data_IF_043550199805
#
_entry.id   IF_043550199805
#
_cell.length_a   1.000
_cell.length_b   1.000
_cell.length_c   1.000
_cell.angle_alpha   90.00
_cell.angle_beta   90.00
_cell.angle_gamma   90.00
#
_symmetry.space_group_name_H-M   'P 1'
#
loop_
_entity.id
_entity.type
_entity.pdbx_description
1 polymer ?
#
# COMPACT_ATOMS: atom_id res chain seq x y z
N UNK A 1 -35.43 2.44 -0.01
CA UNK A 1 -33.75 2.18 0.40
C UNK A 1 -33.02 1.92 -0.69
N UNK A 2 -31.73 2.48 -0.61
CA UNK A 2 -30.65 2.47 -1.40
C UNK A 2 -30.28 1.28 -0.59
N UNK A 3 -29.49 0.47 -0.83
CA UNK A 3 -28.80 -0.72 -0.40
C UNK A 3 -27.49 0.21 0.32
N UNK A 4 -27.12 -0.17 1.82
CA UNK A 4 -26.04 -0.09 2.40
C UNK A 4 -24.38 0.38 1.59
N UNK A 5 -24.46 -0.88 0.64
CA UNK A 5 -23.48 -1.01 -0.10
C UNK A 5 -23.08 0.12 -1.08
N UNK A 6 -24.25 -0.05 -2.12
CA UNK A 6 -24.15 1.43 -3.14
C UNK A 6 -23.77 2.41 -2.43
N UNK A 7 -24.89 3.08 -1.27
CA UNK A 7 -24.14 4.24 -0.57
C UNK A 7 -22.64 4.69 0.03
N UNK A 8 -21.88 3.26 0.67
CA UNK A 8 -20.87 3.15 0.48
C UNK A 8 -19.92 3.37 -0.83
N UNK A 9 -19.91 2.52 -1.79
CA UNK A 9 -19.53 2.62 -2.94
C UNK A 9 -19.20 3.93 -3.25
N UNK A 10 -20.28 4.78 -3.40
CA UNK A 10 -20.78 6.07 -4.26
C UNK A 10 -19.90 7.02 -3.12
N UNK A 11 -19.84 7.10 -1.67
CA UNK A 11 -18.70 7.65 -0.76
C UNK A 11 -17.33 7.58 -1.32
N UNK A 12 -16.99 5.92 -2.10
CA UNK A 12 -15.53 5.81 -1.96
C UNK A 12 -15.44 6.49 -3.83
N UNK A 13 -16.28 6.05 -4.73
CA UNK A 13 -16.14 6.80 -5.90
C UNK A 13 -15.79 8.34 -5.86
N UNK A 14 -16.79 8.96 -4.83
CA UNK A 14 -16.59 11.05 -4.58
C UNK A 14 -14.88 10.44 -3.93
N UNK A 15 -14.31 9.79 -3.47
CA UNK A 15 -13.29 10.17 -2.91
C UNK A 15 -11.88 10.11 -4.28
N UNK A 16 -12.49 8.87 -5.19
CA UNK A 16 -11.65 8.23 -6.33
C UNK A 16 -11.75 9.26 -7.40
N UNK A 17 -12.94 10.53 -7.57
CA UNK A 17 -12.71 11.07 -8.54
C UNK A 17 -13.14 12.25 -8.26
N UNK A 18 -13.07 13.28 -8.37
CA UNK A 18 -13.50 14.88 -8.21
C UNK A 18 -14.74 15.19 -8.53
N UNK A 19 -15.59 14.56 -8.81
CA UNK A 19 -17.00 14.48 -8.80
C UNK A 19 -17.92 14.57 -7.24
N UNK A 20 -18.29 15.44 -7.02
CA UNK A 20 -18.36 15.28 -5.30
C UNK A 20 -19.86 15.30 -5.27
N UNK A 21 -20.70 14.00 -6.05
CA UNK A 21 -22.04 13.69 -6.34
C UNK A 21 -22.75 13.61 -4.85
N UNK A 22 -24.02 14.10 -4.97
CA UNK A 22 -24.65 13.90 -3.84
C UNK A 22 -24.89 12.64 -3.22
N UNK A 23 -24.61 12.19 -1.79
CA UNK A 23 -24.64 10.95 -1.20
C UNK A 23 -26.31 11.00 -0.40
N UNK A 24 -27.10 10.50 -0.50
CA UNK A 24 -28.05 9.89 0.06
C UNK A 24 -27.91 9.51 0.71
N UNK A 25 -28.33 9.60 2.38
CA UNK A 25 -27.89 8.60 3.81
C UNK A 25 -29.34 8.33 3.82
N UNK A 26 -30.45 9.00 3.52
CA UNK A 26 -31.77 8.96 4.02
C UNK A 26 -32.66 7.12 3.33
N UNK A 27 -32.98 6.84 4.99
CA UNK A 27 -32.96 5.44 5.07
C UNK A 27 -31.82 4.26 5.28
N UNK A 28 -30.68 4.97 5.38
CA UNK A 28 -29.24 4.26 5.58
C UNK A 28 -28.92 3.93 7.45
N UNK A 29 -28.87 2.89 7.61
CA UNK A 29 -28.75 3.09 9.39
C UNK A 29 -26.60 4.02 9.33
N UNK A 30 -26.63 4.88 10.03
CA UNK A 30 -25.23 5.46 10.02
C UNK A 30 -24.31 4.75 10.47
N UNK A 31 -24.70 3.79 11.78
CA UNK A 31 -24.17 2.77 12.55
C UNK A 31 -23.81 1.83 11.57
N UNK A 32 -24.39 0.71 10.70
CA UNK A 32 -24.29 -0.11 9.84
C UNK A 32 -22.93 0.78 8.85
N UNK A 33 -22.75 1.99 8.60
CA UNK A 33 -22.20 2.43 7.40
C UNK A 33 -20.45 2.90 8.08
N UNK A 34 -20.85 3.12 9.86
CA UNK A 34 -19.54 3.08 10.17
C UNK A 34 -18.67 2.08 10.12
N UNK A 35 -19.27 0.82 10.79
CA UNK A 35 -19.00 -0.30 11.06
C UNK A 35 -18.48 -0.69 9.53
N UNK A 36 -19.26 -1.09 8.78
CA UNK A 36 -18.57 -1.21 7.00
C UNK A 36 -17.20 -0.31 6.64
N UNK A 37 -17.28 1.20 6.85
CA UNK A 37 -15.94 1.90 6.61
C UNK A 37 -15.00 1.76 7.58
N UNK A 38 -15.66 1.13 9.26
CA UNK A 38 -14.66 0.69 9.92
C UNK A 38 -13.49 -0.49 9.43
N UNK A 39 -14.40 -1.43 9.11
CA UNK A 39 -13.88 -2.94 8.41
C UNK A 39 -13.10 -2.32 7.38
N UNK A 40 -13.29 -1.87 5.89
CA UNK A 40 -12.99 -1.52 5.29
C UNK A 40 -11.50 -0.06 5.09
N UNK A 41 -11.41 -0.01 6.48
CA UNK A 41 -10.15 1.12 7.16
C UNK A 41 -10.39 2.31 6.31
N UNK A 42 -11.64 3.10 6.22
CA UNK A 42 -11.88 3.88 5.56
C UNK A 42 -12.50 4.84 5.84
N UNK A 43 -12.62 4.88 7.18
CA UNK A 43 -13.35 6.03 8.48
C UNK A 43 -13.57 7.21 8.23
N UNK A 44 -12.16 7.50 8.16
CA UNK A 44 -11.98 9.39 7.33
C UNK A 44 -12.75 10.09 6.00
N UNK A 45 -13.73 9.03 5.51
CA UNK A 45 -13.90 9.17 4.10
C UNK A 45 -15.56 9.56 4.63
N UNK A 46 -15.86 9.30 5.37
CA UNK A 46 -17.17 9.80 6.15
C UNK A 46 -17.34 10.70 6.91
N UNK A 47 -16.06 11.33 7.22
CA UNK A 47 -16.24 12.95 8.01
C UNK A 47 -17.58 13.39 7.10
N UNK A 48 -17.67 14.22 5.83
CA UNK A 48 -18.22 14.84 5.23
C UNK A 48 -19.79 14.63 5.17
N UNK A 49 -19.93 13.72 5.63
CA UNK A 49 -21.09 12.70 5.57
C UNK A 49 -22.02 12.63 6.68
N UNK A 50 -21.12 12.56 7.99
CA UNK A 50 -21.47 12.27 9.53
C UNK A 50 -21.54 13.69 10.73
N UNK A 51 -21.35 14.53 9.79
CA UNK A 51 -21.62 15.71 10.78
C UNK A 51 -22.67 15.76 11.95
N UNK A 52 -23.57 15.60 11.53
CA UNK A 52 -24.81 15.10 12.37
C UNK A 52 -25.18 14.10 12.84
N UNK A 53 -24.50 13.02 12.61
CA UNK A 53 -24.70 11.96 13.15
C UNK A 53 -23.94 11.46 14.84
N UNK A 54 -24.92 11.10 15.57
CA UNK A 54 -24.12 10.49 16.91
C UNK A 54 -22.98 9.95 17.00
N UNK A 55 -22.66 9.48 16.03
CA UNK A 55 -21.02 8.72 15.87
C UNK A 55 -19.88 9.62 15.22
N UNK A 56 -20.55 11.32 15.18
CA UNK A 56 -20.05 11.99 14.68
C UNK A 56 -18.04 12.15 15.52
N UNK A 57 -18.52 12.28 16.83
CA UNK A 57 -17.39 12.73 18.39
C UNK A 57 -16.21 11.42 17.85
N UNK A 58 -16.98 10.67 17.70
CA UNK A 58 -16.12 8.93 17.69
C UNK A 58 -15.49 9.14 16.25
N UNK A 59 -16.14 9.15 15.43
CA UNK A 59 -15.38 9.54 13.97
C UNK A 59 -14.17 10.27 14.26
N UNK A 60 -14.60 11.18 14.51
CA UNK A 60 -13.31 12.45 14.75
C UNK A 60 -11.95 11.80 15.53
N UNK A 61 -12.49 11.33 16.20
CA UNK A 61 -11.45 10.68 17.33
C UNK A 61 -10.46 9.77 16.82
N UNK A 62 -11.04 8.97 16.08
CA UNK A 62 -10.74 7.97 15.01
C UNK A 62 -9.61 8.50 14.03
N UNK A 63 -10.23 9.30 13.58
CA UNK A 63 -9.26 10.09 12.20
C UNK A 63 -7.89 10.99 12.76
N UNK A 64 -8.36 11.27 13.77
CA UNK A 64 -7.19 11.77 14.47
C UNK A 64 -6.23 10.93 15.25
N UNK A 65 -6.59 9.96 15.79
CA UNK A 65 -5.33 8.61 15.64
C UNK A 65 -5.17 8.24 14.40
N UNK A 66 -5.45 7.77 13.62
CA UNK A 66 -5.26 7.67 11.93
C UNK A 66 -4.06 8.62 11.43
N UNK A 67 -4.84 10.08 11.72
CA UNK A 67 -3.59 11.28 11.17
C UNK A 67 -1.86 11.00 12.50
N UNK A 68 -2.16 10.65 13.59
CA UNK A 68 -1.15 10.67 13.68
C UNK A 68 -0.48 9.66 13.51
N UNK A 69 -1.09 8.35 13.50
CA UNK A 69 -0.16 7.22 13.00
C UNK A 69 0.55 7.31 11.26
N UNK A 70 -0.27 7.86 10.63
CA UNK A 70 0.41 8.51 9.32
C UNK A 70 1.64 9.20 9.79
N UNK A 71 2.01 10.16 10.23
CA UNK A 71 3.12 10.80 10.37
C UNK A 71 4.06 10.46 10.99
N UNK A 72 3.71 9.73 12.24
CA UNK A 72 4.86 8.97 12.72
C UNK A 72 5.69 7.47 11.82
N UNK A 73 4.66 6.88 11.05
CA UNK A 73 5.13 5.97 10.18
C UNK A 73 5.57 7.05 8.84
N UNK A 74 5.10 7.98 8.29
CA UNK A 74 6.40 8.86 7.42
C UNK A 74 7.35 9.24 8.41
N UNK A 75 7.21 9.61 9.32
CA UNK A 75 8.94 9.84 10.24
C UNK A 75 9.89 8.80 10.16
N UNK A 76 8.96 7.44 10.22
CA UNK A 76 9.65 6.37 10.47
C UNK A 76 10.40 6.10 9.18
N UNK A 77 9.37 6.08 8.36
CA UNK A 77 10.08 5.63 6.42
C UNK A 77 11.25 6.58 6.47
N UNK A 78 10.86 8.16 6.65
CA UNK A 78 12.23 8.83 6.20
C UNK A 78 13.66 8.89 7.12
N UNK A 79 13.65 8.37 8.54
CA UNK A 79 14.57 7.74 9.19
C UNK A 79 15.21 6.11 8.55
N UNK A 80 14.40 5.78 8.42
CA UNK A 80 15.11 4.50 7.71
C UNK A 80 15.59 4.83 6.75
N UNK A 81 14.29 5.40 4.99
CA UNK A 81 15.37 5.80 4.18
C UNK A 81 16.73 6.19 4.00
N UNK A 82 16.45 7.80 5.12
CA UNK A 82 17.66 8.28 4.86
C UNK A 82 19.06 7.31 5.31
N UNK A 83 18.90 6.02 6.57
CA UNK A 83 19.91 4.96 6.86
C UNK A 83 20.43 4.84 5.84
N UNK A 84 19.54 4.76 5.43
CA UNK A 84 19.84 3.38 3.72
C UNK A 84 20.45 4.18 2.77
N UNK A 85 20.45 5.35 2.55
CA UNK A 85 20.92 6.58 1.46
C UNK A 85 21.98 6.85 1.98
N UNK A 86 22.34 7.09 3.18
CA UNK A 86 23.67 7.36 3.96
C UNK A 86 24.71 6.23 3.32
N UNK A 87 24.12 5.29 3.66
CA UNK A 87 25.20 3.82 2.87
C UNK A 87 25.42 3.35 1.64
N UNK A 88 24.63 4.50 0.70
CA UNK A 88 24.25 4.24 -0.34
C UNK A 88 23.77 2.85 -1.10
N UNK A 89 22.94 2.59 -0.29
CA UNK A 89 22.22 0.80 -0.55
C UNK A 89 20.88 2.03 -1.55
N UNK A 90 20.53 1.32 -3.08
CA UNK A 90 19.24 1.55 -3.70
C UNK A 90 18.49 0.88 -3.41
N UNK A 91 17.11 1.03 -2.93
CA UNK A 91 15.69 0.75 -2.52
C UNK A 91 15.10 1.38 -3.05
N UNK A 92 13.59 0.56 -3.36
CA UNK A 92 12.16 1.47 -3.93
C UNK A 92 11.29 1.42 -2.66
N UNK A 93 10.54 2.11 -2.83
CA UNK A 93 9.26 2.49 -1.95
C UNK A 93 8.80 1.90 -2.51
N UNK A 94 7.88 0.72 -1.89
CA UNK A 94 6.90 -0.02 -2.38
C UNK A 94 5.22 0.99 -2.23
N UNK A 95 4.50 -0.20 -1.44
CA UNK A 95 3.10 0.43 -1.01
C UNK A 95 3.27 1.46 0.16
N UNK A 96 2.08 1.04 0.49
CA UNK A 96 1.45 2.24 2.21
C UNK A 96 1.90 3.36 1.39
N UNK A 97 2.95 4.37 2.14
CA UNK A 97 2.66 5.71 2.16
C UNK A 97 3.41 6.17 0.59
N UNK A 98 3.77 6.11 -0.34
CA UNK A 98 3.67 6.11 -1.61
C UNK A 98 2.61 5.62 -2.57
N UNK A 99 1.46 4.88 -1.75
CA UNK A 99 0.12 5.07 -2.43
C UNK A 99 -0.47 6.23 -2.13
N UNK A 100 -0.28 6.38 -0.70
CA UNK A 100 -1.13 7.74 -0.09
C UNK A 100 -1.33 8.76 -0.73
N UNK A 101 0.50 9.37 -1.53
CA UNK A 101 0.49 10.43 -1.97
C UNK A 101 -0.66 10.46 -3.40
N UNK A 102 -1.06 9.96 -3.71
CA UNK A 102 -2.33 9.84 -4.95
C UNK A 102 -3.89 10.03 -4.27
N UNK A 103 -4.02 10.34 -2.59
CA UNK A 103 -5.01 10.45 -2.41
C UNK A 103 -5.69 12.08 -2.12
N UNK A 104 -6.77 12.40 -2.38
CA UNK A 104 -6.46 13.77 -1.88
C UNK A 104 -6.08 14.25 -0.67
N UNK A 105 -6.49 13.58 0.32
CA UNK A 105 -5.81 13.64 1.36
C UNK A 105 -5.29 12.40 1.95
N UNK A 106 -3.68 12.13 1.90
CA UNK A 106 -2.73 11.41 2.08
C UNK A 106 -3.00 10.81 3.35
N UNK A 107 -3.16 11.62 4.14
CA UNK A 107 -3.37 11.27 5.85
C UNK A 107 -5.19 10.25 6.01
N UNK A 108 -5.68 10.04 5.03
CA UNK A 108 -6.61 9.65 5.09
C UNK A 108 -6.40 7.82 4.50
N UNK A 109 -5.62 7.99 4.06
CA UNK A 109 -4.79 6.40 3.90
C UNK A 109 -4.75 5.81 5.06
N UNK A 110 -4.94 4.91 5.47
CA UNK A 110 -4.51 4.18 6.71
C UNK A 110 -3.56 3.77 6.05
N UNK A 111 -2.46 3.82 7.11
CA UNK A 111 -1.06 2.97 6.60
C UNK A 111 -0.77 1.49 7.68
N UNK A 112 0.03 0.55 7.31
CA UNK A 112 0.79 -0.31 8.52
C UNK A 112 1.76 -0.33 8.32
N UNK A 113 2.69 -0.93 7.78
CA UNK A 113 3.91 -1.13 7.52
C UNK A 113 4.59 -0.53 6.87
N UNK A 114 5.88 -0.35 6.78
CA UNK A 114 7.00 0.49 5.63
C UNK A 114 7.64 -0.86 4.80
N UNK A 115 7.68 -0.59 3.51
CA UNK A 115 7.66 -1.63 2.60
C UNK A 115 9.15 -0.78 1.91
N UNK A 116 10.20 -1.90 1.88
CA UNK A 116 11.19 -1.58 0.87
C UNK A 116 11.92 -2.79 0.07
N UNK A 117 12.22 -2.38 -1.27
CA UNK A 117 12.47 -3.02 -2.05
C UNK A 117 13.88 -3.26 -2.47
N UNK A 118 14.83 -3.96 -2.07
CA UNK A 118 16.04 -4.09 -3.02
C UNK A 118 16.41 -5.21 -3.50
N UNK A 119 16.45 -5.09 -4.96
CA UNK A 119 16.52 -6.07 -6.04
C UNK A 119 17.68 -6.74 -6.03
N UNK A 120 18.66 -5.99 -5.58
CA UNK A 120 20.45 -6.23 -5.54
C UNK A 120 21.11 -7.21 -4.51
N UNK A 121 21.05 -8.65 -4.57
CA UNK A 121 21.71 -9.24 -3.43
C UNK A 121 22.01 -8.76 -2.47
N UNK A 122 23.57 -8.23 -2.79
CA UNK A 122 24.69 -7.52 -1.93
C UNK A 122 24.35 -6.34 -1.44
N UNK A 123 23.51 -5.73 -2.10
CA UNK A 123 23.05 -4.07 -1.22
C UNK A 123 22.09 -4.73 -0.34
N UNK A 124 20.91 -6.08 -0.69
CA UNK A 124 20.23 -6.62 0.04
C UNK A 124 21.08 -6.73 1.95
N UNK A 125 21.60 -7.69 1.74
CA UNK A 125 22.54 -8.04 2.91
C UNK A 125 23.51 -7.40 3.39
N UNK A 126 23.91 -6.30 2.85
CA UNK A 126 24.34 -4.71 3.12
C UNK A 126 23.40 -4.01 4.55
N UNK A 127 21.87 -3.58 3.66
CA UNK A 127 20.79 -3.56 4.29
C UNK A 127 21.11 -4.06 5.76
N UNK A 128 20.79 -5.23 5.92
CA UNK A 128 20.10 -6.30 6.83
C UNK A 128 21.28 -6.19 7.70
N UNK A 129 22.68 -5.91 7.49
CA UNK A 129 23.64 -5.55 8.67
C UNK A 129 23.61 -4.00 8.80
N UNK A 130 23.34 -3.24 8.39
CA UNK A 130 23.20 -2.08 8.70
C UNK A 130 21.54 -1.55 9.89
N UNK A 131 20.75 -1.95 9.18
CA UNK A 131 19.57 -2.11 10.15
C UNK A 131 19.66 -2.86 11.37
N UNK A 132 20.46 -3.68 11.43
CA UNK A 132 20.92 -4.74 12.92
C UNK A 132 21.91 -3.55 13.59
N UNK A 133 22.51 -2.95 12.85
CA UNK A 133 23.56 -2.22 13.76
C UNK A 133 23.11 -0.67 14.11
N UNK A 134 21.33 -0.60 13.49
CA UNK A 134 21.01 0.69 14.05
C UNK A 134 19.57 0.12 14.84
N UNK A 135 19.46 -0.67 15.98
CA UNK A 135 18.64 -0.69 16.92
C UNK A 135 17.24 -1.96 15.79
N UNK A 136 17.73 -2.07 14.57
CA UNK A 136 16.11 -2.95 14.18
C UNK A 136 16.32 -4.41 14.29
N UNK A 137 15.12 -4.85 14.86
CA UNK A 137 15.39 -6.31 15.22
C UNK A 137 14.66 -6.83 14.48
N UNK A 138 15.28 -8.06 14.24
CA UNK A 138 14.48 -9.10 12.74
C UNK A 138 13.52 -9.82 13.54
N UNK A 139 12.80 -9.61 12.81
CA UNK A 139 11.44 -11.03 13.47
C UNK A 139 11.55 -12.32 12.78
N UNK A 140 11.25 -12.84 13.97
CA UNK A 140 11.36 -14.68 13.77
C UNK A 140 10.22 -14.93 13.21
N UNK A 141 10.02 -14.57 11.76
CA UNK A 141 8.77 -14.36 10.68
C UNK A 141 9.35 -15.18 9.61
N UNK A 142 9.26 -16.79 8.83
CA UNK A 142 9.87 -17.23 7.46
C UNK A 142 8.82 -16.67 6.66
N UNK A 143 9.40 -15.96 5.79
CA UNK A 143 9.03 -15.11 4.41
C UNK A 143 9.82 -15.43 3.23
N UNK A 144 9.21 -15.94 2.21
CA UNK A 144 9.92 -16.25 1.07
C UNK A 144 10.64 -15.13 -0.11
N UNK A 145 10.26 -14.14 0.58
CA UNK A 145 10.18 -13.00 -0.86
C UNK A 145 10.86 -11.87 0.36
N UNK A 146 10.87 -11.26 1.97
CA UNK A 146 11.04 -10.27 2.75
C UNK A 146 11.53 -10.83 4.04
N UNK A 147 12.48 -10.11 4.64
CA UNK A 147 13.03 -9.79 5.76
C UNK A 147 11.85 -9.01 7.15
N UNK A 148 11.29 -9.68 8.04
CA UNK A 148 10.23 -8.54 8.69
C UNK A 148 11.70 -7.94 10.17
N UNK A 149 11.13 -6.71 9.91
CA UNK A 149 11.81 -6.00 11.27
C UNK A 149 11.35 -5.19 11.97
N UNK A 150 11.55 -5.18 13.46
CA UNK A 150 10.89 -4.02 14.44
C UNK A 150 11.97 -3.05 14.54
N UNK A 151 11.21 -2.19 14.79
CA UNK A 151 12.15 -0.72 15.32
C UNK A 151 11.31 -0.14 16.13
N UNK A 152 11.59 0.13 17.69
CA UNK A 152 11.06 0.99 18.87
C UNK A 152 11.76 2.26 19.16
N UNK A 153 11.52 2.99 18.75
CA UNK A 153 11.48 4.61 19.51
C UNK A 153 11.51 4.68 20.59
N UNK A 154 12.93 4.34 21.20
CA UNK A 154 13.34 4.86 22.48
C UNK A 154 12.54 5.99 23.46
N UNK A 155 12.43 7.26 22.63
CA UNK A 155 12.07 8.37 23.26
C UNK A 155 9.83 7.72 23.42
N UNK A 156 9.67 7.33 22.71
CA UNK A 156 7.76 6.64 22.74
C UNK A 156 7.66 5.77 22.65
N UNK A 157 8.41 4.40 23.54
CA UNK A 157 8.31 3.02 23.15
C UNK A 157 7.31 2.63 22.31
N UNK A 158 7.33 3.46 21.21
CA UNK A 158 6.46 2.96 20.02
C UNK A 158 6.96 2.12 18.89
N UNK A 159 6.31 1.05 18.24
CA UNK A 159 7.16 0.23 17.35
C UNK A 159 6.59 0.05 16.29
N UNK A 160 7.31 0.03 15.33
CA UNK A 160 7.24 0.02 13.31
C UNK A 160 7.49 -1.17 13.61
N UNK A 161 7.10 -1.49 12.33
CA UNK A 161 7.36 -2.61 11.21
C UNK A 161 7.97 -2.25 9.62
N UNK A 162 9.08 -2.77 9.61
CA UNK A 162 9.50 -2.32 8.30
C UNK A 162 9.32 -4.01 7.78
N UNK A 163 8.94 -4.52 6.36
CA UNK A 163 9.25 -5.50 5.49
C UNK A 163 10.18 -5.04 4.70
N UNK A 164 11.17 -5.69 4.40
CA UNK A 164 12.55 -5.21 3.66
C UNK A 164 12.55 -6.65 2.49
N UNK A 165 11.81 -6.31 1.33
CA UNK A 165 11.95 -7.13 0.56
C UNK A 165 13.18 -7.53 -0.90
N UNK A 166 13.66 -9.27 -0.70
CA UNK A 166 14.82 -9.26 -1.64
C UNK A 166 13.81 -9.91 -2.77
N UNK A 167 12.58 -9.79 -2.87
CA UNK A 167 11.49 -10.82 -3.99
C UNK A 167 10.36 -9.48 -3.96
N UNK A 168 9.89 -9.33 -4.83
CA UNK A 168 8.80 -8.60 -4.92
C UNK A 168 7.51 -9.02 -4.18
N UNK A 169 7.38 -10.25 -5.08
CA UNK A 169 6.13 -11.08 -3.90
C UNK A 169 6.89 -12.65 -3.90
N UNK A 170 5.71 -13.04 -2.92
CA UNK A 170 5.81 -15.02 -2.52
C UNK A 170 6.22 -16.03 -4.06
N UNK A 171 6.64 -16.55 -3.68
CA UNK A 171 7.17 -17.98 -5.18
C UNK A 171 5.55 -18.29 -5.15
N UNK A 172 5.34 -18.55 -6.20
CA UNK A 172 4.19 -19.22 -6.83
C UNK A 172 4.60 -21.14 -7.09
N UNK A 173 3.65 -21.32 -7.06
CA UNK A 173 3.74 -23.20 -7.79
C UNK A 173 4.24 -23.26 -9.23
N UNK A 174 3.55 -22.31 -10.22
CA UNK A 174 3.83 -21.85 -11.49
C UNK A 174 5.48 -21.59 -11.65
N UNK A 175 6.28 -22.40 -12.02
CA UNK A 175 7.95 -22.09 -12.62
C UNK A 175 7.56 -20.53 -13.01
N UNK A 176 7.40 -20.98 -14.20
CA UNK A 176 7.01 -19.50 -15.32
C UNK A 176 6.94 -18.26 -14.75
N UNK A 177 5.92 -18.09 -13.81
CA UNK A 177 4.99 -17.04 -13.27
C UNK A 177 6.19 -16.28 -12.21
N UNK A 178 7.22 -17.49 -11.72
CA UNK A 178 8.27 -16.65 -10.96
C UNK A 178 9.23 -16.16 -11.32
N UNK A 179 9.94 -16.73 -12.72
CA UNK A 179 11.28 -16.14 -13.99
C UNK A 179 10.36 -15.13 -14.40
N UNK A 180 9.16 -14.81 -14.57
CA UNK A 180 8.90 -13.62 -15.24
C UNK A 180 8.76 -12.85 -14.11
N UNK A 181 8.56 -12.78 -12.84
CA UNK A 181 8.30 -11.83 -11.86
C UNK A 181 10.06 -10.99 -11.77
N UNK A 182 10.95 -12.40 -11.40
CA UNK A 182 12.08 -11.80 -10.98
C UNK A 182 12.85 -11.19 -12.11
N UNK A 183 12.84 -11.56 -13.59
CA UNK A 183 13.15 -10.85 -14.82
C UNK A 183 12.60 -9.60 -14.51
N UNK A 184 11.26 -9.25 -14.70
CA UNK A 184 11.14 -7.93 -14.48
C UNK A 184 11.28 -6.93 -13.37
N UNK A 185 11.02 -7.36 -12.50
CA UNK A 185 11.87 -6.83 -11.27
C UNK A 185 13.29 -6.70 -10.75
N UNK A 186 14.38 -7.20 -11.38
CA UNK A 186 15.28 -7.73 -11.58
C UNK A 186 16.12 -5.73 -11.63
N UNK A 187 17.41 -6.09 -10.55
CA UNK A 187 18.21 -4.63 -10.50
C UNK A 187 18.85 -4.17 -11.90
N UNK A 188 18.84 -4.71 -13.02
CA UNK A 188 19.20 -5.06 -14.29
C UNK A 188 17.71 -4.02 -15.15
N UNK A 189 16.76 -4.59 -14.63
CA UNK A 189 15.79 -3.71 -15.54
C UNK A 189 14.83 -2.95 -14.77
N UNK A 190 14.62 -2.57 -13.94
CA UNK A 190 14.20 -1.64 -12.81
C UNK A 190 14.98 -0.53 -13.20
N UNK A 191 14.21 0.73 -13.94
CA UNK A 191 14.42 2.22 -13.33
C UNK A 191 13.56 2.69 -12.37
N UNK A 192 14.48 3.36 -11.39
CA UNK A 192 12.76 4.09 -10.61
C UNK A 192 12.61 5.16 -11.57
N UNK A 193 10.96 5.13 -11.07
CA UNK A 193 10.15 6.54 -10.89
C UNK A 193 10.29 7.39 -9.41
N UNK A 194 9.83 8.19 -9.62
CA UNK A 194 9.99 9.17 -8.27
C UNK A 194 8.75 9.30 -7.56
N UNK A 195 8.53 9.58 -6.59
CA UNK A 195 7.85 10.36 -5.57
C UNK A 195 8.31 11.30 -4.66
N UNK A 196 7.60 12.48 -4.68
CA UNK A 196 8.12 13.65 -3.71
C UNK A 196 7.06 13.41 -2.78
N UNK A 197 7.21 13.18 -1.50
CA UNK A 197 6.46 13.30 -0.23
C UNK A 197 6.99 14.19 1.00
N UNK A 198 6.20 15.02 1.74
CA UNK A 198 7.01 15.92 2.62
C UNK A 198 8.31 16.86 2.07
N UNK A 199 8.88 17.03 0.89
CA UNK A 199 9.72 17.72 0.85
C UNK A 199 11.05 16.42 0.74
N UNK A 200 10.63 15.12 1.03
CA UNK A 200 11.50 13.99 0.43
C UNK A 200 11.07 13.02 -1.11
N UNK A 201 12.03 12.99 -1.74
CA UNK A 201 12.27 12.41 -2.68
C UNK A 201 12.02 10.77 -2.61
N UNK A 202 11.58 10.05 -3.24
CA UNK A 202 11.61 8.33 -2.82
C UNK A 202 11.79 7.40 -4.14
N UNK A 203 12.55 6.59 -4.45
CA UNK A 203 12.34 5.59 -5.67
C UNK A 203 11.33 4.89 -5.27
N UNK A 204 10.88 4.71 -6.82
CA UNK A 204 9.38 4.34 -6.62
C UNK A 204 9.38 2.90 -7.84
N UNK A 205 8.85 2.23 -7.74
CA UNK A 205 8.61 1.48 -9.12
C UNK A 205 8.17 2.11 -10.54
N UNK A 206 8.67 1.95 -11.15
CA UNK A 206 8.27 2.52 -12.28
C UNK A 206 6.49 2.22 -12.76
N UNK A 207 5.65 3.22 -13.22
CA UNK A 207 4.10 2.66 -13.52
C UNK A 207 3.39 1.48 -13.97
N UNK A 208 3.97 1.04 -15.17
CA UNK A 208 3.68 -0.15 -15.61
C UNK A 208 4.05 -1.30 -14.35
N UNK A 209 5.49 -1.56 -13.95
CA UNK A 209 5.86 -2.58 -13.02
C UNK A 209 5.11 -2.66 -11.65
N UNK A 210 4.57 -1.45 -11.03
CA UNK A 210 3.83 -0.73 -10.26
C UNK A 210 2.15 -1.11 -10.09
N UNK A 211 1.97 -0.89 -11.51
CA UNK A 211 0.65 -1.69 -11.69
C UNK A 211 0.24 -3.19 -11.47
N UNK A 212 1.33 -3.54 -12.02
CA UNK A 212 1.97 -5.10 -12.23
C UNK A 212 1.78 -5.72 -10.80
N UNK A 213 2.76 -5.22 -10.15
CA UNK A 213 3.11 -5.78 -8.12
C UNK A 213 1.51 -5.31 -7.84
N UNK A 214 0.76 -4.51 -7.91
CA UNK A 214 -0.76 -3.96 -7.53
C UNK A 214 -1.65 -5.08 -7.63
N UNK A 215 -1.54 -6.04 -8.67
CA UNK A 215 -2.26 -6.83 -9.31
C UNK A 215 -1.73 -8.44 -8.31
N UNK A 216 -0.52 -8.27 -8.35
CA UNK A 216 0.01 -9.27 -7.36
C UNK A 216 -0.07 -9.05 -6.23
N UNK A 217 -0.26 -8.21 -5.55
CA UNK A 217 -0.56 -7.94 -4.24
C UNK A 217 -2.08 -8.05 -3.99
N UNK A 218 -2.81 -7.70 -4.96
CA UNK A 218 -4.38 -7.58 -4.77
C UNK A 218 -4.94 -9.41 -4.79
N UNK A 219 -4.41 -9.73 -5.70
CA UNK A 219 -4.78 -11.11 -5.86
C UNK A 219 -3.91 -11.70 -4.83
N UNK A 220 -2.86 -11.78 -4.09
CA UNK A 220 -2.90 -12.59 -3.27
C UNK A 220 -3.74 -12.32 -1.84
N UNK A 221 -4.34 -11.00 -1.26
CA UNK A 221 -5.06 -10.83 -0.30
C UNK A 221 -6.49 -11.29 -1.02
N UNK A 222 -6.73 -11.24 -2.05
CA UNK A 222 -8.34 -12.22 -2.41
C UNK A 222 -7.92 -13.28 -2.07
N UNK A 223 -6.77 -14.37 -2.57
CA UNK A 223 -6.44 -15.86 -2.46
C UNK A 223 -6.93 -16.29 -0.50
N UNK A 224 -5.62 -15.61 0.27
CA UNK A 224 -6.10 -15.96 1.16
C UNK A 224 -6.14 -14.78 2.51
N UNK A 225 -6.74 -13.80 2.54
CA UNK A 225 -7.38 -13.03 3.87
C UNK A 225 -8.74 -11.94 3.17
N UNK A 226 -8.79 -11.97 1.96
CA UNK A 226 -9.97 -11.49 1.33
C UNK A 226 -9.42 -9.85 1.31
N UNK A 227 -9.94 -8.89 0.22
CA UNK A 227 -9.16 -7.87 0.43
C UNK A 227 -10.18 -6.62 0.95
N UNK A 228 -10.19 -5.29 1.48
CA UNK A 228 -10.89 -4.20 1.57
C UNK A 228 -11.11 -3.20 0.45
N UNK A 229 -11.65 -2.28 0.75
CA UNK A 229 -11.88 -1.20 -0.79
C UNK A 229 -10.46 -0.52 -0.95
N UNK A 230 -9.76 -0.14 0.48
CA UNK A 230 -8.84 -0.03 0.31
C UNK A 230 -8.06 0.37 -0.76
N UNK A 231 -7.60 -1.29 -0.86
CA UNK A 231 -7.08 -1.46 -2.46
C UNK A 231 -7.27 -1.32 -3.52
N UNK A 232 -8.72 -1.15 -3.77
CA UNK A 232 -9.57 -0.77 -5.03
C UNK A 232 -9.44 0.74 -4.98
N UNK A 233 -9.57 1.55 -4.14
CA UNK A 233 -9.28 3.22 -3.94
C UNK A 233 -7.57 2.95 -4.57
N UNK A 234 -6.72 2.39 -3.53
CA UNK A 234 -5.34 2.65 -4.23
C UNK A 234 -4.90 2.41 -5.86
N UNK A 235 -5.60 1.23 -5.94
CA UNK A 235 -5.58 1.00 -7.59
C UNK A 235 -6.17 2.07 -8.73
N UNK A 236 -7.40 2.20 -8.73
CA UNK A 236 -8.39 3.38 -9.11
C UNK A 236 -7.15 4.54 -9.03
N UNK A 237 -6.98 5.33 -7.68
CA UNK A 237 -6.18 6.73 -7.92
C UNK A 237 -4.84 6.56 -8.31
N UNK A 238 -4.43 5.10 -8.22
CA UNK A 238 -3.04 5.26 -9.29
C UNK A 238 -2.78 5.19 -10.61
N UNK A 239 -4.24 4.50 -10.84
CA UNK A 239 -4.09 4.69 -12.53
C UNK A 239 -4.69 5.88 -12.99
N UNK A 240 -5.98 6.44 -11.99
CA UNK A 240 -5.99 8.27 -12.87
C UNK A 240 -4.99 9.09 -12.66
N UNK A 241 -4.01 8.93 -11.67
CA UNK A 241 -2.75 9.45 -11.91
C UNK A 241 -1.70 9.47 -12.88
N UNK A 242 -1.66 7.55 -13.26
CA UNK A 242 -0.54 7.35 -14.07
C UNK A 242 -1.02 6.51 -15.52
N UNK A 243 -1.95 6.37 -15.79
CA UNK A 243 -2.69 5.32 -16.79
C UNK A 243 -1.98 6.01 -18.24
N UNK A 244 -1.50 7.21 -18.35
CA UNK A 244 -1.19 7.47 -19.68
C UNK A 244 0.77 7.04 -19.62
N UNK A 245 1.35 6.81 -18.60
CA UNK A 245 2.47 6.15 -18.31
C UNK A 245 2.82 4.74 -18.56
N UNK A 246 1.61 4.18 -17.81
CA UNK A 246 1.08 2.79 -17.97
C UNK A 246 1.01 1.99 -19.05
N UNK A 247 1.84 0.92 -19.87
CA UNK A 247 2.15 0.48 -20.88
C UNK A 247 1.12 -1.30 -20.83
N UNK A 248 -0.27 -0.71 -20.92
CA UNK A 248 -1.46 -1.94 -20.52
C UNK A 248 -1.20 -3.40 -21.57
N UNK A 249 -0.49 -3.01 -22.46
CA UNK A 249 -0.28 -3.93 -23.22
C UNK A 249 0.98 -5.22 -23.13
N UNK A 250 2.36 -4.81 -22.00
CA UNK A 250 2.92 -5.50 -21.69
C UNK A 250 2.12 -6.14 -19.85
N UNK A 251 1.51 -5.31 -19.21
CA UNK A 251 0.86 -5.68 -18.12
C UNK A 251 -0.19 -6.96 -18.31
N UNK A 252 -0.60 -7.16 -19.67
CA UNK A 252 -1.59 -8.31 -20.50
C UNK A 252 -0.82 -9.23 -21.00
N UNK A 253 0.32 -8.77 -21.38
CA UNK A 253 1.18 -9.88 -21.58
C UNK A 253 2.05 -10.80 -20.32
N UNK A 254 2.29 -9.78 -19.42
CA UNK A 254 2.98 -10.42 -18.21
C UNK A 254 1.51 -11.37 -17.22
N UNK A 255 0.43 -10.80 -17.35
CA UNK A 255 -0.37 -11.34 -16.69
C UNK A 255 -0.73 -12.53 -17.43
N UNK A 256 -0.76 -12.91 -18.92
CA UNK A 256 -1.15 -13.92 -19.22
C UNK A 256 -0.20 -15.11 -19.33
N UNK A 257 0.78 -14.38 -19.48
CA UNK A 257 2.36 -15.17 -19.14
C UNK A 257 2.56 -15.94 -17.81
N UNK A 258 2.32 -15.37 -16.61
CA UNK A 258 2.34 -15.40 -15.50
C UNK A 258 0.88 -16.08 -14.84
N UNK A 259 -0.09 -17.00 -16.10
CA UNK A 259 -1.17 -17.32 -15.62
C UNK A 259 -2.49 -16.55 -14.40
N UNK A 260 -1.71 -15.50 -14.23
CA UNK A 260 -2.75 -14.68 -13.21
C UNK A 260 -4.06 -14.15 -13.75
N UNK A 261 -4.45 -14.31 -14.69
CA UNK A 261 -6.17 -14.54 -15.14
C UNK A 261 -6.10 -16.34 -14.95
N UNK A 262 -5.60 -17.37 -15.51
CA UNK A 262 -6.21 -18.65 -14.75
C UNK A 262 -6.55 -19.04 -13.54
N UNK A 263 -6.20 -18.30 -12.17
CA UNK A 263 -6.04 -18.47 -11.07
C UNK A 263 -8.20 -18.44 -10.46
N UNK A 264 -8.49 -18.30 -11.56
CA UNK A 264 -10.12 -17.89 -11.36
C UNK A 264 -10.31 -19.51 -11.81
N UNK A 265 -9.69 -20.46 -12.44
CA UNK A 265 -10.35 -21.64 -13.24
C UNK A 265 -9.93 -22.63 -12.15
N UNK A 266 -9.24 -22.31 -11.09
CA UNK A 266 -8.89 -23.68 -10.33
C UNK A 266 -9.74 -23.39 -9.01
N UNK A 267 -11.35 -23.70 -8.93
CA UNK A 267 -12.33 -24.05 -8.20
C UNK A 267 -12.55 -25.21 -8.33
#
# INVERSE_FOLDING_TARGET
MQPLDAVYLQILKNLCTDLSEPVPLDGVDPSALYRLAEKHCSLPFLLPYFEQQPQFSALKQQTKQMLLSYYQLEHFTRLTFSLLLAEKIPCFLLKGISLAANYPIPEYRKLGDLDLYIPEKDAFSRACRILNAHGYTEEPEESDHHVTYRFTFPETGRSFTLELHYRIVGIYQFSRANELVDEIFSASHLKPSFVELYGQTYPVLPPTENVFYMLHHMLKHYLYSGFGSRLLCDFTLYLERYASEVNFEKIHFWCRESKIFHLYDYK
#
